data_IF_672539255423
#
_entry.id   IF_672539255423
#
_cell.length_a   1.000
_cell.length_b   1.000
_cell.length_c   1.000
_cell.angle_alpha   90.00
_cell.angle_beta   90.00
_cell.angle_gamma   90.00
#
_symmetry.space_group_name_H-M   'P 1'
#
loop_
_entity.id
_entity.type
_entity.pdbx_description
1 polymer ?
#
# COMPACT_ATOMS: atom_id res chain seq x y z
N UNK A 1 -7.35 -12.29 -1.79
CA UNK A 1 -6.64 -11.28 -1.13
C UNK A 1 -5.27 -10.86 -1.48
N UNK A 2 -4.70 -10.73 -2.57
CA UNK A 2 -3.46 -11.15 -2.72
C UNK A 2 -2.21 -10.25 -2.43
N UNK A 3 -0.98 -10.39 -2.29
CA UNK A 3 -0.23 -9.28 -1.84
C UNK A 3 1.16 -9.49 -2.50
N UNK A 4 1.84 -8.55 -3.07
CA UNK A 4 2.72 -8.34 -3.83
C UNK A 4 4.02 -7.52 -3.27
N UNK A 5 5.13 -8.26 -3.57
CA UNK A 5 6.07 -6.68 -3.12
C UNK A 5 6.77 -6.45 -4.45
N UNK A 6 7.35 -5.09 -3.80
CA UNK A 6 7.93 -4.42 -4.87
C UNK A 6 9.36 -3.68 -4.42
N UNK A 7 10.41 -3.48 -5.01
CA UNK A 7 11.10 -2.33 -4.64
C UNK A 7 10.81 -1.57 -5.48
N UNK A 8 10.85 0.20 -4.69
CA UNK A 8 10.75 1.15 -5.30
C UNK A 8 12.39 1.99 -5.86
N UNK A 9 12.12 2.83 -6.43
CA UNK A 9 13.13 3.40 -6.80
C UNK A 9 14.38 3.88 -6.24
N UNK A 10 13.92 4.02 -5.22
CA UNK A 10 14.94 4.40 -3.52
C UNK A 10 15.64 3.29 -3.06
N UNK A 11 15.19 1.99 -3.77
CA UNK A 11 15.41 0.98 -3.07
C UNK A 11 14.54 0.34 -1.91
N UNK A 12 13.34 0.74 -1.25
CA UNK A 12 12.55 0.50 -0.37
C UNK A 12 11.46 -0.68 -0.74
N UNK A 13 11.80 -1.64 -0.10
CA UNK A 13 10.67 -2.31 -0.30
C UNK A 13 9.30 -2.34 0.37
N UNK A 14 8.54 -2.66 -0.52
CA UNK A 14 7.39 -2.32 -0.17
C UNK A 14 6.42 -3.56 -0.52
N UNK A 15 5.18 -3.94 0.12
CA UNK A 15 4.08 -4.86 -0.24
C UNK A 15 2.55 -4.53 -0.54
N UNK A 16 2.08 -4.12 -1.26
CA UNK A 16 0.87 -3.75 -1.90
C UNK A 16 0.02 -4.81 -1.47
N UNK A 17 -1.03 -4.86 -0.50
CA UNK A 17 -1.98 -5.14 -0.62
C UNK A 17 -4.07 -4.96 -0.72
N UNK A 18 -4.68 -5.55 -1.92
CA UNK A 18 -5.98 -5.08 -1.87
C UNK A 18 -6.83 -5.60 -0.80
N UNK A 19 -7.10 -3.71 -0.32
CA UNK A 19 -7.98 -4.13 0.69
C UNK A 19 -9.54 -3.75 0.09
N UNK A 20 -9.96 -3.36 -1.13
CA UNK A 20 -11.18 -2.88 -1.84
C UNK A 20 -11.39 -3.41 -3.14
N UNK A 21 -11.88 -3.64 -3.78
CA UNK A 21 -11.86 -3.24 -5.25
C UNK A 21 -11.40 -2.01 -5.73
N UNK A 22 -11.58 -0.80 -4.68
CA UNK A 22 -11.12 0.29 -5.26
C UNK A 22 -10.45 1.34 -4.34
N UNK A 23 -9.52 0.52 -3.64
CA UNK A 23 -8.55 0.79 -2.30
C UNK A 23 -7.80 -0.04 -2.08
N UNK A 24 -6.46 0.21 -2.48
CA UNK A 24 -4.98 -0.99 -2.27
C UNK A 24 -3.84 -0.26 -0.64
N UNK A 25 -3.95 -0.58 -0.23
CA UNK A 25 -2.51 -0.57 0.71
C UNK A 25 -1.41 -0.64 0.35
N UNK A 26 -0.42 0.15 0.52
CA UNK A 26 0.71 -0.31 0.72
C UNK A 26 1.97 0.00 1.71
N UNK A 27 1.92 -0.99 2.05
CA UNK A 27 3.41 -1.24 3.64
C UNK A 27 4.35 -1.46 3.38
N UNK A 28 5.21 -0.67 4.26
CA UNK A 28 6.89 -0.87 4.21
C UNK A 28 7.19 -2.03 4.50
N UNK A 29 7.94 -2.85 3.96
CA UNK A 29 8.43 -4.09 4.10
C UNK A 29 9.72 -3.81 5.35
N UNK A 30 10.20 -4.24 5.97
CA UNK A 30 11.55 -4.51 7.26
C UNK A 30 12.52 -3.88 6.43
N UNK A 31 12.48 -2.35 7.70
CA UNK A 31 14.06 -1.67 7.22
C UNK A 31 13.19 -0.33 6.36
N UNK A 32 12.62 -0.38 5.38
CA UNK A 32 11.30 0.48 4.76
C UNK A 32 11.18 1.83 6.16
N UNK A 33 11.90 2.76 6.29
CA UNK A 33 11.16 3.84 7.32
C UNK A 33 10.44 4.65 7.11
N UNK A 34 9.72 4.40 6.05
CA UNK A 34 9.08 5.10 5.23
C UNK A 34 7.40 4.63 5.75
N UNK A 35 5.91 5.53 6.35
CA UNK A 35 4.92 5.02 6.61
C UNK A 35 3.72 4.11 5.74
N UNK A 36 3.28 3.72 6.33
CA UNK A 36 2.42 2.83 4.99
C UNK A 36 0.96 3.95 4.48
N UNK A 37 0.69 3.61 3.60
CA UNK A 37 0.20 4.66 2.51
C UNK A 37 -0.66 3.57 1.96
N UNK A 38 -2.43 4.55 1.25
CA UNK A 38 -2.92 4.07 0.24
C UNK A 38 -3.26 4.42 -0.66
N UNK A 39 -3.55 3.82 -2.00
CA UNK A 39 -3.53 4.48 -3.26
C UNK A 39 -5.31 3.90 -3.48
N UNK A 40 -5.43 4.35 -4.65
CA UNK A 40 -6.52 4.06 -5.49
C UNK A 40 -6.38 2.60 -6.36
N UNK A 41 -7.04 1.87 -6.47
CA UNK A 41 -6.72 0.68 -7.21
C UNK A 41 -7.08 1.40 -8.72
N UNK A 42 -6.29 0.60 -9.70
CA UNK A 42 -6.09 1.04 -11.25
C UNK A 42 -7.63 0.86 -12.28
N UNK A 43 -8.52 0.35 -11.29
CA UNK A 43 -9.97 0.24 -11.77
C UNK A 43 -10.03 -0.90 -12.86
N UNK A 44 -8.93 -1.08 -13.51
CA UNK A 44 -9.05 -2.00 -14.48
C UNK A 44 -8.38 -3.53 -14.02
N UNK A 45 -7.69 -3.72 -13.04
CA UNK A 45 -6.82 -4.63 -12.04
C UNK A 45 -7.50 -4.77 -10.94
N UNK A 46 -7.81 -5.83 -10.65
CA UNK A 46 -7.86 -6.33 -8.93
C UNK A 46 -6.95 -7.03 -8.21
N UNK A 47 -6.27 -7.59 -8.56
CA UNK A 47 -4.94 -8.64 -7.94
C UNK A 47 -3.42 -7.59 -8.67
N UNK A 48 -2.77 -7.37 -7.73
CA UNK A 48 -1.87 -6.85 -7.47
C UNK A 48 -0.32 -7.52 -8.29
N UNK A 49 -0.69 -9.00 -8.85
CA UNK A 49 0.04 -9.59 -8.82
C UNK A 49 -0.03 -9.43 -10.56
N UNK A 50 -0.96 -9.04 -11.47
CA UNK A 50 -0.97 -8.79 -12.88
C UNK A 50 -0.25 -7.25 -13.00
N UNK A 51 0.07 -6.59 -11.92
CA UNK A 51 0.21 -5.00 -12.15
C UNK A 51 2.02 -5.62 -12.45
N UNK A 52 2.51 -4.81 -13.56
CA UNK A 52 3.96 -4.40 -14.08
C UNK A 52 4.87 -3.38 -12.08
N UNK A 53 6.17 -3.51 -12.37
CA UNK A 53 6.91 -3.13 -11.32
C UNK A 53 6.67 -1.25 -11.64
N UNK A 54 6.10 -1.28 -12.84
CA UNK A 54 6.15 0.28 -13.14
C UNK A 54 4.87 0.90 -12.58
N UNK A 55 3.88 -0.04 -13.16
CA UNK A 55 2.83 0.26 -12.59
C UNK A 55 2.51 0.66 -11.05
N UNK A 56 3.14 -0.70 -10.53
CA UNK A 56 3.11 -0.26 -8.62
C UNK A 56 4.11 1.21 -8.03
N UNK A 57 5.43 1.36 -9.17
CA UNK A 57 5.76 2.66 -8.56
C UNK A 57 4.99 3.43 -8.89
N UNK A 58 3.62 4.13 -10.43
CA UNK A 58 3.20 5.10 -10.28
C UNK A 58 2.29 4.36 -9.39
N UNK A 59 1.67 3.78 -9.07
CA UNK A 59 0.56 3.58 -7.53
C UNK A 59 1.01 4.45 -6.68
N UNK A 60 2.20 4.36 -5.78
CA UNK A 60 3.24 4.54 -4.86
C UNK A 60 3.11 6.05 -4.71
N UNK A 61 3.57 6.28 -5.87
CA UNK A 61 3.62 7.60 -6.15
C UNK A 61 2.16 8.80 -6.31
N UNK A 62 1.37 7.97 -6.25
CA UNK A 62 -0.21 9.01 -6.09
C UNK A 62 -0.69 8.13 -4.92
N UNK A 63 0.34 7.57 -3.90
CA UNK A 63 -0.65 7.17 -3.15
C UNK A 63 -0.57 8.48 -1.88
N UNK A 64 -1.95 8.06 -0.61
CA UNK A 64 -1.88 9.12 0.01
C UNK A 64 -1.56 8.40 1.45
N UNK A 65 -0.70 9.36 2.05
CA UNK A 65 -0.65 8.39 3.32
C UNK A 65 -1.93 7.99 4.43
N UNK A 66 -1.62 6.56 4.33
CA UNK A 66 -3.13 5.85 4.77
C UNK A 66 -3.66 6.89 6.22
N UNK A 67 -4.74 6.89 6.23
CA UNK A 67 -5.32 7.35 7.59
C UNK A 67 -4.63 6.83 8.81
N UNK A 68 -4.00 7.76 9.88
CA UNK A 68 -3.56 6.59 11.11
C UNK A 68 -5.67 6.53 11.80
N UNK A 69 -5.77 4.67 11.62
CA UNK A 69 -6.09 4.57 12.70
C UNK A 69 -6.14 5.25 14.35
N UNK A 70 -7.08 5.82 14.72
CA UNK A 70 -6.62 6.16 16.21
C UNK A 70 -6.91 4.89 16.57
N UNK A 71 -5.68 4.55 17.34
CA UNK A 71 -6.02 3.64 18.61
C UNK A 71 -6.65 3.23 19.65
N UNK A 72 -7.46 2.83 19.50
CA UNK A 72 -8.62 2.99 20.13
C UNK A 72 -8.49 2.71 21.84
N UNK A 73 -8.49 3.72 22.16
CA UNK A 73 -7.75 3.82 23.50
C UNK A 73 -8.88 3.02 24.37
N UNK A 74 -8.09 2.10 25.29
CA UNK A 74 -8.32 0.95 26.01
C UNK A 74 -9.54 1.28 27.40
N UNK A 75 -9.17 2.91 27.88
CA UNK A 75 -9.35 4.12 28.75
C UNK A 75 -10.52 4.73 28.23
N UNK A 76 -12.36 3.91 28.46
CA UNK A 76 -13.31 4.22 28.57
C UNK A 76 -13.50 5.15 29.86
N UNK A 77 -13.85 6.08 30.41
CA UNK A 77 -13.84 6.48 31.46
C UNK A 77 -15.67 5.95 32.08
#
# INVERSE_FOLDING_TARGET
MGYRRFTDREGNVWEVRDRSKREWQLEPVRGNPKPPVTASAPGYESDPFELSIEELQRLLDSAQPAPSRPRKSPFRD
#
